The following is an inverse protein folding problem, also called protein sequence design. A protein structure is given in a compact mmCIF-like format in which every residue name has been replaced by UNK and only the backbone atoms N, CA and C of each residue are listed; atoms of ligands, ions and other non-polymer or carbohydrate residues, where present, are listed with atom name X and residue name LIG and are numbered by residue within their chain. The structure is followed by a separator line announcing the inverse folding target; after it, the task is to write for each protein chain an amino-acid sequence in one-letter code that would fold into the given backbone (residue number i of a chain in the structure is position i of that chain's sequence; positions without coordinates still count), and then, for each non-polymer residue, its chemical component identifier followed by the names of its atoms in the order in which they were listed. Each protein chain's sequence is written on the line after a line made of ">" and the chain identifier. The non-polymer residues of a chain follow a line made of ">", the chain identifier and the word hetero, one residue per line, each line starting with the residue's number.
data_IF_955330558588
#
_entry.id   IF_955330558588
#
_cell.length_a   1.000
_cell.length_b   1.000
_cell.length_c   1.000
_cell.angle_alpha   90.00
_cell.angle_beta   90.00
_cell.angle_gamma   90.00
#
_symmetry.space_group_name_H-M   'P 1'
#
loop_
_entity.id
_entity.type
_entity.pdbx_description
1 polymer ?
#
# COMPACT_ATOMS: atom_id res chain seq x y z
N UNK A 1 9.77 -29.18 -0.30
CA UNK A 1 8.76 -28.60 0.23
C UNK A 1 7.84 -28.64 1.12
N UNK A 2 7.90 -28.31 2.42
CA UNK A 2 7.06 -28.36 3.75
C UNK A 2 5.38 -28.36 3.14
N UNK A 3 4.55 -30.05 3.13
CA UNK A 3 2.99 -29.99 2.32
C UNK A 3 2.09 -29.49 3.27
N UNK A 4 3.10 -28.48 4.81
CA UNK A 4 2.11 -28.09 6.06
C UNK A 4 1.34 -26.48 5.62
N UNK A 5 1.26 -25.90 4.17
CA UNK A 5 0.65 -24.50 4.23
C UNK A 5 -0.08 -24.75 2.62
N UNK A 6 -0.87 -25.49 2.34
CA UNK A 6 -1.59 -26.01 0.86
C UNK A 6 -3.01 -24.85 1.06
N UNK A 7 -3.33 -24.39 1.94
CA UNK A 7 -4.19 -23.85 2.14
C UNK A 7 -4.04 -22.23 1.56
N UNK A 8 -2.83 -21.14 1.96
CA UNK A 8 -2.42 -20.26 1.68
C UNK A 8 -2.76 -19.91 0.25
N UNK A 9 -3.12 -19.02 -0.17
CA UNK A 9 -3.95 -18.50 -1.46
C UNK A 9 -2.49 -17.78 -2.41
N UNK A 10 -2.13 -16.96 -1.41
CA UNK A 10 -1.66 -15.56 -1.71
C UNK A 10 -0.05 -15.45 -1.01
N UNK A 11 0.53 -16.46 -1.99
CA UNK A 11 2.05 -16.70 -1.85
C UNK A 11 3.02 -15.55 -2.14
N UNK A 12 2.57 -15.05 -3.33
CA UNK A 12 3.37 -13.67 -3.85
C UNK A 12 1.89 -12.69 -4.33
N UNK A 13 2.76 -11.59 -4.34
CA UNK A 13 2.21 -10.17 -4.89
C UNK A 13 0.87 -10.61 -5.96
N UNK A 14 1.64 -10.96 -7.14
CA UNK A 14 1.04 -11.61 -7.94
C UNK A 14 -0.36 -12.66 -7.65
N UNK A 15 -0.13 -13.38 -7.14
CA UNK A 15 -1.63 -14.21 -7.00
C UNK A 15 -2.80 -13.19 -6.27
N UNK A 16 -2.13 -11.98 -5.37
CA UNK A 16 -3.41 -11.69 -4.92
C UNK A 16 -3.82 -10.03 -6.41
N UNK A 17 -3.11 -10.09 -6.89
CA UNK A 17 -3.36 -8.82 -7.66
C UNK A 17 -4.12 -9.57 -9.41
N UNK A 18 -3.94 -11.19 -9.20
CA UNK A 18 -4.82 -11.66 -10.21
C UNK A 18 -5.97 -12.09 -9.64
N UNK A 19 -6.03 -12.41 -8.04
CA UNK A 19 -7.29 -12.48 -7.58
C UNK A 19 -7.91 -11.27 -7.56
N UNK A 20 -7.94 -9.90 -7.54
CA UNK A 20 -8.29 -8.90 -7.28
C UNK A 20 -9.09 -8.50 -8.58
N UNK A 21 -8.34 -8.75 -10.19
CA UNK A 21 -8.90 -9.13 -11.42
C UNK A 21 -9.75 -9.74 -12.01
N UNK A 22 -10.03 -11.04 -11.05
CA UNK A 22 -10.91 -12.44 -11.26
C UNK A 22 -12.33 -12.11 -10.52
N UNK A 23 -13.36 -12.81 -11.21
CA UNK A 23 -15.18 -12.25 -11.40
C UNK A 23 -14.84 -12.50 -9.32
N UNK A 24 -14.23 -13.76 -8.84
CA UNK A 24 -13.99 -13.81 -7.19
C UNK A 24 -13.89 -12.69 -6.93
N UNK A 25 -12.49 -11.69 -6.54
CA UNK A 25 -12.25 -10.88 -6.70
C UNK A 25 -13.12 -9.73 -6.37
N UNK A 26 -13.64 -9.46 -7.77
CA UNK A 26 -14.43 -8.56 -7.84
C UNK A 26 -16.30 -8.41 -6.81
N UNK A 27 -16.17 -9.69 -6.89
CA UNK A 27 -17.34 -9.75 -5.85
C UNK A 27 -16.78 -10.04 -4.26
N UNK A 28 -15.97 -10.21 -3.91
CA UNK A 28 -15.36 -10.31 -2.77
C UNK A 28 -15.72 -9.44 -1.54
N UNK A 29 -15.90 -10.21 -0.14
CA UNK A 29 -15.87 -9.27 0.79
C UNK A 29 -14.50 -9.14 1.32
N UNK A 30 -13.93 -9.92 1.16
CA UNK A 30 -12.34 -9.90 1.69
C UNK A 30 -11.56 -8.27 1.64
N UNK A 31 -12.05 -8.14 2.46
CA UNK A 31 -11.60 -6.09 2.99
C UNK A 31 -10.09 -6.45 3.04
N UNK A 32 -9.78 -4.99 3.23
CA UNK A 32 -8.31 -4.19 3.24
C UNK A 32 -6.98 -4.93 3.69
N UNK A 33 -7.50 -6.54 4.35
CA UNK A 33 -6.42 -7.46 4.63
C UNK A 33 -6.55 -8.44 4.36
N UNK A 34 -7.39 -8.87 3.05
CA UNK A 34 -7.14 -10.13 2.96
C UNK A 34 -6.65 -11.06 2.37
N UNK A 35 -5.27 -10.25 1.97
CA UNK A 35 -4.12 -11.02 1.28
C UNK A 35 -3.34 -11.71 2.56
N UNK A 36 -3.89 -11.14 3.56
CA UNK A 36 -2.90 -11.58 5.10
C UNK A 36 -3.63 -13.07 5.31
N UNK A 37 -3.42 -13.93 5.12
CA UNK A 37 -3.89 -15.39 5.18
C UNK A 37 -2.63 -16.45 5.95
N UNK A 38 -3.73 -16.79 7.50
CA UNK A 38 -2.56 -17.79 8.09
C UNK A 38 -2.51 -18.94 7.71
N UNK A 39 -1.63 -19.59 8.22
CA UNK A 39 -1.66 -21.23 8.31
C UNK A 39 -2.63 -22.00 7.30
N UNK A 40 -3.87 -21.26 7.56
CA UNK A 40 -5.19 -22.24 6.93
C UNK A 40 -5.66 -21.74 6.20
N UNK A 41 -5.15 -20.32 5.50
CA UNK A 41 -5.54 -19.93 4.71
C UNK A 41 -7.01 -18.83 5.00
N UNK A 42 -6.82 -18.77 5.91
CA UNK A 42 -8.02 -17.62 7.17
C UNK A 42 -7.67 -16.09 6.75
N UNK A 43 -8.37 -15.56 6.43
CA UNK A 43 -8.07 -13.64 6.75
C UNK A 43 -8.11 -12.90 8.14
N UNK A 44 -7.52 -12.71 8.56
CA UNK A 44 -7.43 -11.93 10.20
C UNK A 44 -8.83 -11.70 10.25
N UNK A 45 -9.28 -12.05 11.54
CA UNK A 45 -10.54 -11.53 12.40
C UNK A 45 -10.29 -10.12 11.85
N UNK A 46 -11.71 -9.42 12.41
CA UNK A 46 -11.43 -7.80 12.39
C UNK A 46 -10.56 -7.36 14.00
N UNK A 47 -10.84 -7.70 14.52
CA UNK A 47 -10.07 -7.88 15.94
C UNK A 47 -8.37 -8.29 15.60
N UNK A 48 -8.00 -8.97 15.19
CA UNK A 48 -6.66 -9.20 14.89
C UNK A 48 -6.55 -7.96 13.52
N UNK A 49 -6.71 -7.88 12.27
CA UNK A 49 -6.74 -6.25 11.59
C UNK A 49 -6.44 -5.20 12.70
N UNK A 50 -7.47 -4.83 13.70
CA UNK A 50 -6.83 -3.44 14.40
C UNK A 50 -5.50 -3.78 15.12
N UNK A 51 -5.49 -4.98 15.85
CA UNK A 51 -4.08 -5.32 16.74
C UNK A 51 -2.85 -4.75 15.51
N UNK A 52 -3.07 -5.67 14.49
CA UNK A 52 -1.84 -5.74 13.28
C UNK A 52 -1.54 -4.10 13.33
N UNK A 53 -3.23 -3.06 12.99
CA UNK A 53 -2.78 -2.01 12.81
C UNK A 53 -1.92 -1.48 13.54
N UNK A 54 -2.28 -1.49 15.01
CA UNK A 54 -1.67 -0.99 16.19
C UNK A 54 -0.02 -0.58 16.19
N UNK A 55 0.05 -1.98 15.93
CA UNK A 55 1.48 -2.88 15.75
C UNK A 55 2.01 -2.22 14.98
N UNK A 56 1.81 -1.88 13.62
CA UNK A 56 2.44 -0.97 12.58
C UNK A 56 2.48 0.52 12.73
N UNK A 57 1.55 0.74 13.57
CA UNK A 57 1.44 2.28 13.75
C UNK A 57 2.55 2.35 15.20
N UNK A 58 2.84 1.49 15.87
CA UNK A 58 3.90 1.82 17.01
C UNK A 58 5.22 1.80 15.81
N UNK A 59 5.53 0.12 15.11
CA UNK A 59 6.48 0.30 14.31
C UNK A 59 6.89 1.96 13.70
N UNK A 60 5.99 2.50 13.33
CA UNK A 60 6.61 3.70 12.64
C UNK A 60 6.70 4.57 13.51
N UNK A 61 6.20 4.71 15.05
CA UNK A 61 6.85 5.48 15.68
C UNK A 61 7.73 5.67 16.41
N UNK A 62 8.55 4.11 16.43
CA UNK A 62 10.19 3.87 16.95
C UNK A 62 10.77 3.81 15.60
N UNK A 63 10.62 3.86 14.05
CA UNK A 63 11.91 4.56 13.41
C UNK A 63 11.69 5.81 13.69
N UNK A 64 10.65 6.89 13.56
CA UNK A 64 10.71 8.14 13.68
C UNK A 64 11.41 8.71 15.25
N UNK A 65 11.36 7.90 16.20
CA UNK A 65 12.10 8.48 17.42
C UNK A 65 13.90 7.99 17.87
N UNK A 66 14.17 7.26 16.32
CA UNK A 66 15.21 6.36 16.02
C UNK A 66 15.95 7.57 15.11
N UNK A 67 15.08 8.78 14.20
CA UNK A 67 15.52 9.37 13.47
C UNK A 67 15.50 8.74 11.79
N UNK A 68 15.02 7.50 11.91
CA UNK A 68 15.04 6.50 10.71
C UNK A 68 13.99 5.99 9.83
N UNK A 69 12.92 6.96 10.32
CA UNK A 69 11.64 6.92 9.59
C UNK A 69 11.93 7.65 7.84
N UNK A 70 11.55 6.93 7.15
CA UNK A 70 11.89 7.01 5.22
C UNK A 70 11.00 8.14 5.17
N UNK A 71 11.27 8.73 3.67
CA UNK A 71 10.74 9.99 3.09
C UNK A 71 9.52 8.91 2.62
N UNK A 72 9.35 7.73 2.09
CA UNK A 72 8.45 7.07 1.45
C UNK A 72 9.17 5.36 1.53
N UNK A 73 8.39 4.80 1.74
CA UNK A 73 8.32 3.49 2.49
C UNK A 73 9.19 2.46 1.90
N UNK A 74 9.34 2.83 0.69
CA UNK A 74 10.46 2.35 -0.50
C UNK A 74 11.99 2.92 -0.14
N UNK A 75 12.05 3.82 0.35
CA UNK A 75 13.45 4.17 1.07
C UNK A 75 13.91 4.17 2.32
N UNK A 76 13.04 2.92 2.75
CA UNK A 76 13.08 2.19 4.03
C UNK A 76 14.73 1.75 4.23
N UNK A 77 16.07 2.08 4.87
CA UNK A 77 17.33 1.26 5.17
C UNK A 77 17.02 0.09 5.39
N UNK A 78 17.94 -1.14 5.15
CA UNK A 78 17.88 -2.53 5.21
C UNK A 78 17.89 -2.48 6.72
N UNK A 79 18.42 -1.55 7.57
CA UNK A 79 18.44 -1.72 8.75
C UNK A 79 16.78 -1.82 9.31
N UNK A 80 16.32 -0.85 9.11
CA UNK A 80 14.68 -0.73 9.31
C UNK A 80 13.49 -1.45 8.68
N UNK A 81 14.16 -2.17 7.24
CA UNK A 81 13.35 -3.25 7.08
C UNK A 81 13.93 -4.32 7.87
N UNK A 82 14.72 -4.78 8.14
CA UNK A 82 14.93 -6.15 9.24
C UNK A 82 14.40 -5.82 10.88
N UNK A 83 14.40 -4.58 11.05
CA UNK A 83 13.59 -4.12 12.70
C UNK A 83 12.03 -4.39 12.03
N UNK A 84 11.83 -4.01 11.24
CA UNK A 84 9.82 -4.16 11.01
C UNK A 84 9.79 -5.16 10.73
N UNK A 85 10.60 -6.01 9.60
CA UNK A 85 10.63 -7.61 9.66
C UNK A 85 10.13 -8.44 10.98
N UNK A 86 11.04 -8.26 11.64
CA UNK A 86 11.57 -9.01 13.07
C UNK A 86 10.24 -8.35 13.89
N UNK A 87 10.33 -6.98 14.08
CA UNK A 87 9.03 -6.68 14.69
C UNK A 87 7.57 -6.96 14.59
N UNK A 88 7.17 -7.36 13.60
CA UNK A 88 5.72 -7.32 13.01
C UNK A 88 5.71 -9.01 12.99
N UNK A 89 6.91 -9.74 12.37
CA UNK A 89 6.91 -11.25 12.40
C UNK A 89 6.77 -11.97 13.67
N UNK A 90 7.43 -10.88 14.48
CA UNK A 90 7.10 -11.52 16.42
C UNK A 90 5.74 -11.63 16.75
N UNK A 91 5.30 -10.44 16.23
CA UNK A 91 3.87 -10.25 16.82
C UNK A 91 2.72 -11.45 16.26
N UNK A 92 3.05 -10.98 14.94
CA UNK A 92 2.00 -11.64 13.89
C UNK A 92 2.84 -12.89 12.74
N UNK A 93 2.48 -14.04 13.03
CA UNK A 93 3.17 -15.10 12.25
C UNK A 93 3.02 -15.27 10.98
N UNK A 94 1.99 -14.61 10.68
CA UNK A 94 1.22 -14.50 9.34
C UNK A 94 2.42 -13.91 8.31
N UNK A 95 3.26 -12.91 9.43
CA UNK A 95 4.49 -12.48 8.25
C UNK A 95 5.24 -12.94 8.07
N UNK A 96 5.46 -14.33 8.73
CA UNK A 96 6.80 -15.11 8.61
C UNK A 96 6.72 -16.21 7.53
N UNK A 97 5.06 -16.57 7.04
CA UNK A 97 4.94 -17.56 6.50
C UNK A 97 4.94 -17.25 4.80
N UNK A 98 5.51 -16.31 4.31
CA UNK A 98 5.68 -15.63 2.90
C UNK A 98 6.54 -15.54 2.18
N UNK A 99 7.34 -15.82 1.10
CA UNK A 99 8.09 -15.77 0.21
C UNK A 99 8.29 -13.74 0.68
N UNK A 100 9.82 -13.44 0.77
CA UNK A 100 10.15 -12.30 0.51
C UNK A 100 9.40 -11.41 1.18
N UNK A 101 8.72 -11.52 2.30
CA UNK A 101 7.91 -10.49 3.14
C UNK A 101 6.85 -9.94 2.64
N UNK A 102 6.78 -10.21 1.54
CA UNK A 102 5.77 -9.16 0.38
C UNK A 102 4.44 -8.64 0.91
N UNK A 103 3.59 -9.76 1.70
CA UNK A 103 2.47 -8.93 2.61
C UNK A 103 3.21 -7.85 2.97
N UNK A 104 3.86 -8.20 4.09
CA UNK A 104 4.70 -6.75 5.15
C UNK A 104 4.36 -5.49 4.46
N UNK A 105 5.76 -5.71 2.95
CA UNK A 105 5.95 -4.76 2.48
C UNK A 105 4.78 -4.24 1.47
N UNK A 106 3.64 -4.92 1.29
CA UNK A 106 2.46 -4.61 0.14
C UNK A 106 1.65 -3.61 1.73
N UNK A 107 1.51 -3.91 2.72
CA UNK A 107 0.67 -3.58 3.60
C UNK A 107 1.35 -1.99 4.07
N UNK A 108 2.64 -2.16 4.44
CA UNK A 108 3.31 -1.03 4.88
C UNK A 108 3.16 0.32 3.39
N UNK A 109 3.85 -0.22 2.65
CA UNK A 109 4.08 0.72 1.28
C UNK A 109 2.87 1.44 0.68
N UNK A 110 1.47 0.56 0.83
CA UNK A 110 -0.05 1.51 0.81
C UNK A 110 -0.27 2.45 1.82
N UNK A 111 -0.15 2.13 2.66
CA UNK A 111 -1.04 2.74 4.28
C UNK A 111 0.23 3.57 4.80
N UNK A 112 1.72 4.03 4.66
CA UNK A 112 2.25 4.45 5.49
C UNK A 112 2.23 6.22 4.67
N UNK A 113 2.47 6.28 3.45
CA UNK A 113 1.89 7.89 3.25
C UNK A 113 1.10 8.09 3.72
N UNK A 114 -0.23 7.91 3.88
CA UNK A 114 -1.08 8.76 4.34
C UNK A 114 -0.89 9.08 5.91
N UNK A 115 -0.58 7.85 6.60
CA UNK A 115 0.15 8.31 8.04
C UNK A 115 0.81 9.39 8.22
N UNK A 116 2.15 9.26 7.63
CA UNK A 116 2.93 9.96 7.59
C UNK A 116 2.98 11.61 7.32
N UNK A 117 1.83 11.79 6.14
CA UNK A 117 1.41 13.11 6.10
C UNK A 117 0.16 13.18 7.11
N UNK A 118 -0.54 12.36 7.86
CA UNK A 118 -0.95 13.02 8.90
C UNK A 118 -0.48 13.37 10.14
N UNK A 119 0.90 12.17 10.43
CA UNK A 119 1.39 12.44 11.75
C UNK A 119 2.69 13.11 11.93
N UNK A 120 3.71 13.60 10.41
CA UNK A 120 4.67 13.93 10.48
C UNK A 120 4.49 14.85 9.60
N UNK A 121 5.69 15.94 9.98
CA UNK A 121 6.48 16.98 9.11
C UNK A 121 7.09 16.88 7.99
N UNK A 122 7.40 17.46 6.94
CA UNK A 122 8.25 17.37 5.53
C UNK A 122 9.76 17.10 6.34
N UNK A 123 9.93 17.61 7.74
CA UNK A 123 11.52 16.55 7.88
C UNK A 123 11.42 15.35 8.51
N UNK A 124 10.44 14.53 9.00
CA UNK A 124 9.99 13.76 8.99
C UNK A 124 9.58 13.45 10.60
N UNK A 125 9.71 14.65 11.29
CA UNK A 125 9.47 14.88 12.89
C UNK A 125 8.22 14.80 13.31
N UNK A 126 7.60 14.58 14.55
CA UNK A 126 6.17 14.48 14.72
C UNK A 126 6.09 16.17 14.73
N UNK A 127 4.77 16.03 13.87
CA UNK A 127 3.85 17.58 13.35
C UNK A 127 3.44 17.93 15.27
N UNK A 128 3.61 19.23 15.89
CA UNK A 128 3.47 19.92 16.81
C UNK A 128 2.22 20.11 16.82
N UNK A 129 1.36 19.45 18.07
CA UNK A 129 0.01 19.55 18.05
C UNK A 129 0.19 20.91 18.76
N UNK A 130 -1.02 21.62 18.45
CA UNK A 130 -1.16 23.11 18.64
C UNK A 130 -1.40 23.21 20.03
N UNK A 131 -0.80 23.94 20.61
CA UNK A 131 -1.26 24.28 21.94
C UNK A 131 -2.46 23.88 22.30
N UNK A 132 -3.39 22.71 22.97
CA UNK A 132 -4.41 22.70 23.89
C UNK A 132 -5.20 21.54 23.43
N UNK A 133 -4.93 20.11 23.26
CA UNK A 133 -5.88 19.09 24.13
C UNK A 133 -5.13 18.13 24.45
N UNK A 134 -5.21 17.61 25.53
CA UNK A 134 -4.98 16.72 26.85
C UNK A 134 -4.30 15.56 25.75
N UNK A 135 -3.29 15.15 25.87
CA UNK A 135 -2.85 13.75 25.36
C UNK A 135 -3.43 12.88 26.31
N UNK A 136 -4.69 12.26 26.33
CA UNK A 136 -5.25 11.10 26.58
C UNK A 136 -4.65 9.89 25.60
N UNK A 137 -4.15 8.62 25.67
CA UNK A 137 -4.08 8.12 24.45
C UNK A 137 -5.85 7.41 23.89
N UNK A 138 -5.56 8.78 23.12
CA UNK A 138 -6.83 8.48 21.88
C UNK A 138 -6.55 6.96 21.03
N UNK A 139 -6.66 5.88 21.68
CA UNK A 139 -7.28 4.83 20.53
C UNK A 139 -8.14 5.51 19.85
N UNK A 140 -7.82 6.37 18.78
CA UNK A 140 -8.92 6.81 17.34
C UNK A 140 -9.35 5.56 16.73
N UNK A 141 -9.85 5.16 17.22
CA UNK A 141 -10.97 4.21 16.29
C UNK A 141 -11.63 5.25 15.09
N UNK A 142 -10.77 5.71 13.90
CA UNK A 142 -10.89 6.11 12.66
C UNK A 142 -11.75 5.40 12.03
N UNK A 143 -12.65 4.97 12.35
CA UNK A 143 -13.43 4.11 10.94
C UNK A 143 -14.07 4.86 9.84
N UNK A 144 -12.61 4.61 8.79
CA UNK A 144 -13.53 5.09 7.87
C UNK A 144 -13.19 3.83 6.69
N UNK A 145 -13.77 3.41 6.45
CA UNK A 145 -14.44 2.67 5.03
C UNK A 145 -15.12 3.37 3.93
N UNK A 146 -14.07 4.07 2.96
CA UNK A 146 -14.44 4.77 1.92
C UNK A 146 -13.08 5.09 1.05
N UNK A 147 -12.83 4.13 0.40
CA UNK A 147 -11.51 4.14 -0.17
C UNK A 147 -12.39 4.81 -1.49
N UNK A 148 -12.21 5.45 -2.48
CA UNK A 148 -12.59 5.74 -3.95
C UNK A 148 -12.81 5.45 -4.82
N UNK A 149 -14.01 5.42 -5.51
CA UNK A 149 -14.17 5.05 -6.89
C UNK A 149 -13.69 5.91 -8.12
N UNK A 150 -12.48 5.39 -8.79
CA UNK A 150 -12.18 5.78 -9.80
C UNK A 150 -11.15 6.72 -10.28
N UNK A 151 -10.30 6.07 -10.78
CA UNK A 151 -8.78 6.23 -11.62
C UNK A 151 -9.23 5.85 -12.74
N UNK A 152 -10.10 7.08 -13.71
CA UNK A 152 -10.03 6.51 -15.14
C UNK A 152 -8.85 6.73 -15.44
N UNK A 153 -8.22 5.41 -16.50
CA UNK A 153 -7.13 5.32 -17.14
C UNK A 153 -7.60 6.24 -18.32
N UNK A 154 -7.08 7.69 -18.67
CA UNK A 154 -7.09 8.21 -19.75
C UNK A 154 -5.88 7.52 -21.08
N UNK A 155 -6.53 6.98 -21.68
CA UNK A 155 -6.43 6.04 -23.33
C UNK A 155 -6.52 7.26 -24.13
N UNK A 156 -5.21 8.11 -24.46
CA UNK A 156 -5.01 8.78 -25.23
C UNK A 156 -4.10 8.02 -26.64
N UNK A 157 -5.07 6.82 -27.15
CA UNK A 157 -4.10 6.62 -28.50
C UNK A 157 -4.19 7.90 -29.38
N UNK A 158 -3.03 8.58 -29.54
CA UNK A 158 -3.17 9.39 -30.99
C UNK A 158 -2.48 8.62 -31.61
N UNK A 159 -3.21 7.74 -32.77
CA UNK A 159 -2.39 7.00 -33.75
C UNK A 159 -2.33 8.47 -34.75
N UNK A 160 -1.17 8.24 -35.67
CA UNK A 160 -1.18 8.31 -37.02
C UNK A 160 0.32 9.87 -37.21
N UNK A 161 0.68 9.48 -38.38
CA UNK A 161 2.02 9.35 -39.01
C UNK A 161 2.79 11.25 -39.51
N UNK A 162 3.65 11.90 -39.19
CA UNK A 162 4.36 12.55 -40.50
C UNK A 162 4.57 12.43 -41.81
N UNK A 163 3.76 12.59 -42.91
CA UNK A 163 3.96 12.55 -44.19
C UNK A 163 4.22 14.09 -44.44
N UNK A 164 5.42 13.88 -45.26
CA UNK A 164 6.34 15.13 -45.88
C UNK A 164 5.34 15.70 -47.03
N UNK A 165 5.23 16.80 -47.46
CA UNK A 165 5.32 17.44 -48.73
C UNK A 165 4.15 17.30 -49.86
N UNK A 166 3.09 18.67 -50.10
CA UNK A 166 3.97 18.89 -51.38
C UNK A 166 3.04 20.27 -51.38
N UNK A 167 3.76 21.38 -51.71
CA UNK A 167 3.58 22.91 -52.30
C UNK A 167 3.07 22.95 -53.71
N UNK A 168 1.88 23.83 -53.71
CA UNK A 168 1.45 23.91 -55.60
C UNK A 168 -0.17 24.61 -55.60
N UNK A 169 -0.51 25.24 -54.97
CA UNK A 169 -1.39 25.94 -55.30
C UNK A 169 -1.48 27.01 -56.68
N UNK A 170 -1.81 26.05 -57.78
CA UNK A 170 -1.56 27.68 -59.31
C UNK A 170 -4.01 27.58 -59.17
N UNK A 171 -3.87 28.46 -59.94
CA UNK A 171 -5.31 29.17 -60.75
C UNK A 171 -5.54 30.11 -60.50
N UNK A 172 -5.41 31.49 -61.03
CA UNK A 172 -6.55 32.47 -60.75
C UNK A 172 -5.87 32.92 -62.23
N UNK A 173 -7.17 32.88 -63.32
CA UNK A 173 -6.82 33.64 -64.69
C UNK A 173 -7.54 34.91 -64.67
N UNK A 174 -6.64 36.09 -65.17
CA UNK A 174 -7.74 37.14 -65.54
C UNK A 174 -7.05 37.64 -66.97
N UNK A 175 -7.35 37.61 -68.06
CA UNK A 175 -7.44 37.84 -69.79
C UNK A 175 -6.93 39.04 -69.74
#
# INVERSE_FOLDING_TARGET
>A
TPKNYLAIRFWDRQDWEEYLDSPEGQQSKRRTLGYLEDKNGNTPSIKIAKEIWKAVRRGWAQLVKEESAPQSWGRLTASGHVFFHNFMGKAFPMFKLVNNGWKLNHLTATSYPAWRKRKLDENGRWKEKGKGIKVEDDDDDDDSDEVGAKRARALACKSETPEKKFKGARCIYSQ
#
